data_IF_030805761897
#
_entry.id   IF_030805761897
#
_cell.length_a   1.000
_cell.length_b   1.000
_cell.length_c   1.000
_cell.angle_alpha   90.00
_cell.angle_beta   90.00
_cell.angle_gamma   90.00
#
_symmetry.space_group_name_H-M   'P 1'
#
loop_
_entity.id
_entity.type
_entity.pdbx_description
1 polymer ?
#
# COMPACT_ATOMS: atom_id res chain seq x y z
N UNK A 1 4.85 -4.04 -6.55
CA UNK A 1 5.19 -3.41 -5.65
C UNK A 1 5.37 -1.71 -5.98
N UNK A 2 5.49 -1.18 -4.96
CA UNK A 2 5.28 0.51 -5.03
C UNK A 2 6.45 0.93 -4.44
N UNK A 3 7.00 1.63 -5.21
CA UNK A 3 8.28 2.24 -5.10
C UNK A 3 8.65 3.89 -5.25
N UNK A 4 9.70 3.96 -4.64
CA UNK A 4 10.42 5.58 -5.59
C UNK A 4 11.91 5.45 -6.02
N UNK A 5 11.96 5.87 -7.11
CA UNK A 5 13.70 6.03 -6.91
C UNK A 5 14.22 7.64 -6.34
N UNK A 6 14.97 7.21 -5.21
CA UNK A 6 15.46 8.53 -4.92
C UNK A 6 16.96 8.52 -4.36
N UNK A 7 17.45 9.34 -5.00
CA UNK A 7 19.42 9.66 -5.09
C UNK A 7 20.03 7.85 -5.71
N UNK A 8 19.44 7.44 -6.91
CA UNK A 8 19.85 6.08 -6.93
C UNK A 8 19.50 4.44 -6.46
N UNK A 9 18.92 5.40 -5.16
CA UNK A 9 17.91 3.78 -4.21
C UNK A 9 16.47 3.81 -4.63
N UNK A 10 16.48 2.66 -4.86
CA UNK A 10 15.19 2.10 -4.47
C UNK A 10 14.81 2.05 -3.22
N UNK A 11 13.37 3.16 -2.72
CA UNK A 11 12.54 2.89 -1.78
C UNK A 11 11.11 2.70 -1.86
N UNK A 12 11.30 1.04 -1.31
CA UNK A 12 9.91 0.40 -1.65
C UNK A 12 9.02 0.57 -0.33
N UNK A 13 7.37 0.64 -0.49
CA UNK A 13 6.21 0.78 0.56
C UNK A 13 6.74 -1.01 0.92
N UNK A 14 6.77 -0.86 2.19
CA UNK A 14 6.58 -2.33 2.63
C UNK A 14 6.03 -2.43 3.67
N UNK A 15 4.81 -3.58 4.25
CA UNK A 15 4.54 -3.87 5.03
C UNK A 15 5.60 -4.00 6.33
N UNK A 16 5.03 -3.45 7.78
CA UNK A 16 5.38 -3.08 8.69
C UNK A 16 5.41 -3.95 9.81
N UNK A 17 5.64 -4.03 11.18
CA UNK A 17 4.90 -4.14 12.45
C UNK A 17 4.11 -3.44 12.67
N UNK A 18 2.60 -3.64 13.31
CA UNK A 18 1.78 -3.03 13.70
C UNK A 18 1.04 -2.05 12.57
N UNK A 19 0.39 -3.14 11.51
CA UNK A 19 -0.11 -2.68 10.28
C UNK A 19 0.41 -1.31 9.55
N UNK A 20 1.30 -0.54 10.16
CA UNK A 20 2.36 0.20 9.09
C UNK A 20 3.03 -0.04 7.73
N UNK A 21 2.62 1.43 7.30
CA UNK A 21 3.75 1.43 5.80
C UNK A 21 4.61 2.19 6.13
N UNK A 22 6.18 1.14 5.36
CA UNK A 22 7.65 1.68 6.07
C UNK A 22 8.18 1.43 4.72
N UNK A 23 9.11 2.88 4.61
CA UNK A 23 9.82 2.80 3.01
C UNK A 23 11.21 1.66 3.80
N UNK A 24 11.52 0.70 2.88
CA UNK A 24 13.35 0.28 2.82
C UNK A 24 13.42 0.04 1.78
N UNK A 25 14.75 0.00 2.18
CA UNK A 25 15.72 0.33 0.82
C UNK A 25 15.79 -1.10 -0.47
N UNK A 26 15.44 -1.03 -0.84
CA UNK A 26 15.49 -2.63 -1.87
C UNK A 26 16.07 -2.97 -3.46
N UNK A 27 16.48 -3.50 -3.35
CA UNK A 27 16.53 -4.18 -5.13
C UNK A 27 15.41 -4.69 -5.38
N UNK A 28 14.86 -4.16 -6.95
CA UNK A 28 14.02 -4.61 -7.42
C UNK A 28 13.88 -6.19 -8.49
N UNK A 29 13.10 -7.12 -7.49
CA UNK A 29 13.08 -8.12 -8.26
C UNK A 29 12.76 -7.78 -9.43
N UNK A 30 13.69 -8.82 -10.69
CA UNK A 30 12.85 -9.41 -11.81
C UNK A 30 11.41 -10.75 -11.18
N UNK A 31 11.92 -11.39 -10.60
CA UNK A 31 10.81 -12.18 -9.66
C UNK A 31 10.28 -12.01 -7.98
N UNK A 32 9.02 -12.47 -7.25
CA UNK A 32 8.94 -12.75 -6.42
C UNK A 32 8.21 -14.83 -6.31
N UNK A 33 9.07 -15.22 -5.33
CA UNK A 33 8.70 -16.57 -5.65
C UNK A 33 7.97 -16.93 -4.71
N UNK A 34 7.60 -16.05 -3.82
CA UNK A 34 6.72 -16.10 -2.06
C UNK A 34 5.23 -15.61 -2.46
N UNK A 35 3.87 -16.66 -2.62
CA UNK A 35 2.67 -15.62 -2.39
C UNK A 35 2.38 -14.83 -1.57
N UNK A 36 3.20 -14.83 -0.24
CA UNK A 36 2.92 -13.62 0.68
C UNK A 36 4.46 -12.85 0.90
N UNK A 37 4.90 -11.64 0.53
CA UNK A 37 5.89 -10.69 0.80
C UNK A 37 5.45 -9.25 0.97
N UNK A 38 6.10 -8.44 2.31
CA UNK A 38 5.91 -7.31 2.85
C UNK A 38 5.98 -6.08 1.89
N UNK A 39 6.54 -6.33 0.57
CA UNK A 39 6.89 -5.08 -0.38
C UNK A 39 5.53 -5.17 -1.79
N UNK A 40 4.81 -6.85 -1.67
CA UNK A 40 3.98 -7.05 -2.63
C UNK A 40 2.05 -6.67 -2.20
N UNK A 41 1.57 -5.91 -3.18
CA UNK A 41 0.28 -5.72 -3.17
C UNK A 41 -0.33 -5.98 -4.36
N UNK A 42 -1.73 -6.97 -4.31
CA UNK A 42 -2.35 -7.05 -5.08
C UNK A 42 -3.06 -5.81 -5.35
N UNK A 43 -3.12 -5.32 -6.80
CA UNK A 43 -3.94 -3.93 -7.41
C UNK A 43 -5.08 -4.64 -8.16
N UNK A 44 -6.67 -4.17 -7.35
CA UNK A 44 -7.96 -4.35 -8.23
C UNK A 44 -8.30 -2.82 -8.42
N UNK A 45 -8.96 -2.96 -9.85
CA UNK A 45 -10.04 -1.57 -9.73
C UNK A 45 -11.00 -1.39 -9.50
N UNK A 46 -11.47 -0.60 -8.67
CA UNK A 46 -12.82 -0.40 -8.26
C UNK A 46 -14.14 0.04 -9.71
N UNK A 47 -14.41 -0.47 -10.16
CA UNK A 47 -15.23 -0.33 -11.31
C UNK A 47 -16.20 0.66 -11.28
N UNK A 48 -16.47 1.38 -10.39
CA UNK A 48 -17.56 2.46 -10.13
C UNK A 48 -16.84 3.96 -9.91
N UNK A 49 -15.44 3.49 -9.85
CA UNK A 49 -14.86 5.06 -9.62
C UNK A 49 -13.48 5.57 -10.05
N UNK A 50 -13.09 4.71 -11.31
CA UNK A 50 -12.08 4.68 -11.91
C UNK A 50 -10.88 4.96 -10.89
N UNK A 51 -11.12 4.31 -9.88
CA UNK A 51 -9.57 4.22 -8.54
C UNK A 51 -9.28 2.93 -8.22
N UNK A 52 -8.55 2.71 -7.68
CA UNK A 52 -7.49 1.54 -7.12
C UNK A 52 -7.78 1.20 -5.83
N UNK A 53 -7.52 -0.32 -5.59
CA UNK A 53 -6.93 -0.66 -4.23
C UNK A 53 -6.18 -1.51 -4.53
N UNK A 54 -4.98 -1.54 -2.99
CA UNK A 54 -3.92 -2.59 -3.06
C UNK A 54 -3.96 -2.93 -2.11
N UNK A 55 -4.16 -4.12 -1.57
CA UNK A 55 -4.46 -5.20 -0.62
C UNK A 55 -3.04 -5.94 -0.55
N UNK A 56 -2.70 -6.19 1.45
CA UNK A 56 -1.47 -6.78 1.41
C UNK A 56 -1.43 -7.79 1.05
N UNK A 57 -0.48 -8.67 0.38
CA UNK A 57 -0.37 -9.78 0.12
C UNK A 57 0.63 -10.51 1.46
N UNK A 58 1.01 -9.96 2.65
CA UNK A 58 1.30 -10.16 3.54
C UNK A 58 0.52 -10.31 5.09
N UNK A 59 -0.89 -9.60 4.86
CA UNK A 59 -1.79 -9.27 5.38
C UNK A 59 -3.10 -8.95 4.46
N UNK A 60 -3.82 -10.63 4.61
CA UNK A 60 -5.16 -10.36 3.96
C UNK A 60 -6.23 -9.79 4.48
N UNK A 61 -7.34 -9.04 3.51
CA UNK A 61 -7.96 -7.99 4.05
C UNK A 61 -7.55 -6.82 4.75
N UNK A 62 -6.76 -6.39 4.31
CA UNK A 62 -5.38 -5.32 4.77
C UNK A 62 -5.13 -4.21 3.98
N UNK A 63 -5.73 -3.01 3.15
CA UNK A 63 -5.52 -1.88 2.04
C UNK A 63 -4.77 -1.04 2.50
N UNK A 64 -4.02 -0.57 1.38
CA UNK A 64 -3.17 0.59 1.45
C UNK A 64 -4.52 2.02 1.51
N UNK A 65 -4.18 2.35 2.51
CA UNK A 65 -4.87 3.78 2.91
C UNK A 65 -4.54 4.81 3.64
N UNK A 66 -5.26 5.91 3.83
CA UNK A 66 -4.46 6.94 4.54
C UNK A 66 -5.44 7.70 5.91
N UNK A 67 -4.37 7.51 6.69
CA UNK A 67 -4.82 8.64 8.00
C UNK A 67 -4.38 9.31 8.67
N UNK A 68 -5.02 10.71 9.27
CA UNK A 68 -4.39 11.66 10.11
C UNK A 68 -3.19 11.04 10.59
N UNK A 69 -2.09 12.08 10.92
CA UNK A 69 -1.31 11.78 12.04
C UNK A 69 -1.56 12.02 13.10
N UNK A 70 -1.57 10.78 14.33
CA UNK A 70 -2.13 11.32 15.64
C UNK A 70 -1.57 12.59 16.34
N UNK A 71 0.14 12.81 16.11
CA UNK A 71 0.87 14.23 16.31
C UNK A 71 0.45 14.95 15.38
N UNK A 72 0.44 15.14 14.56
CA UNK A 72 -0.11 16.35 13.60
C UNK A 72 -1.04 16.12 12.89
N UNK A 73 -2.40 16.56 12.49
CA UNK A 73 -3.54 16.48 11.89
C UNK A 73 -3.41 16.47 10.97
N UNK A 74 -2.72 17.68 10.36
CA UNK A 74 -2.18 18.18 8.86
C UNK A 74 -1.68 16.99 7.96
N UNK A 75 -1.00 16.26 8.58
CA UNK A 75 -0.37 15.63 8.00
C UNK A 75 -1.22 14.17 7.91
N UNK A 76 -1.02 13.18 6.91
CA UNK A 76 -1.69 11.86 6.53
C UNK A 76 -0.40 11.03 6.67
N UNK A 77 -1.14 9.57 7.07
CA UNK A 77 0.18 8.82 6.88
C UNK A 77 -0.50 7.31 6.00
N UNK A 78 0.10 7.06 5.33
CA UNK A 78 -0.13 5.51 5.00
C UNK A 78 -0.16 4.70 5.49
N UNK A 79 -0.90 3.47 5.57
CA UNK A 79 -1.30 2.63 6.35
C UNK A 79 -1.36 1.44 6.30
N UNK A 80 -1.82 0.30 6.62
CA UNK A 80 -2.82 -0.77 6.28
C UNK A 80 -4.02 -0.88 7.08
N UNK A 81 -5.26 -0.62 6.33
CA UNK A 81 -6.38 -0.09 6.76
C UNK A 81 -7.32 -1.59 7.04
N UNK A 82 -7.84 -1.75 8.21
CA UNK A 82 -8.69 -3.44 7.72
C UNK A 82 -10.18 -3.33 7.10
N UNK A 83 -10.85 -3.54 5.87
CA UNK A 83 -11.54 -3.46 5.69
C UNK A 83 -12.26 -4.61 4.79
N UNK A 84 -14.05 -5.16 4.77
CA UNK A 84 -14.15 -6.13 4.57
C UNK A 84 -13.56 -6.48 2.90
N UNK A 85 -13.69 -7.21 1.95
CA UNK A 85 -13.07 -6.73 0.40
C UNK A 85 -14.40 -6.45 -0.52
N UNK A 86 -15.30 -6.54 0.37
CA UNK A 86 -16.49 -6.07 -0.68
C UNK A 86 -17.16 -4.97 -0.01
N UNK A 87 -17.00 -3.94 1.30
CA UNK A 87 -16.82 -2.99 1.73
C UNK A 87 -15.77 -1.66 0.77
N UNK A 88 -17.12 -0.82 0.06
CA UNK A 88 -16.24 0.33 -0.47
C UNK A 88 -15.26 0.83 0.13
N UNK A 89 -14.66 1.59 0.77
CA UNK A 89 -13.88 2.60 2.12
C UNK A 89 -12.88 3.56 1.17
N UNK A 90 -13.41 4.60 0.88
CA UNK A 90 -12.75 6.37 0.21
C UNK A 90 -11.46 6.05 0.72
N UNK A 91 -11.08 5.81 1.65
CA UNK A 91 -9.73 6.19 2.48
C UNK A 91 -8.62 5.00 1.78
N UNK A 92 -9.55 3.70 1.70
CA UNK A 92 -8.41 2.72 0.32
C UNK A 92 -8.31 2.78 -0.22
N UNK A 93 -8.99 4.13 -1.51
CA UNK A 93 -8.95 4.44 -2.40
C UNK A 93 -7.36 5.59 -3.48
N UNK A 94 -7.13 5.06 -4.39
CA UNK A 94 -6.20 5.46 -4.84
C UNK A 94 -6.15 5.56 -6.49
N UNK A 95 -6.20 6.77 -7.03
CA UNK A 95 -6.56 7.78 -8.46
C UNK A 95 -4.83 7.31 -8.81
N UNK A 96 -4.24 6.68 -10.01
CA UNK A 96 -3.53 6.90 -10.80
C UNK A 96 -3.12 7.58 -11.61
N UNK A 97 -2.67 8.81 -11.26
CA UNK A 97 -3.10 9.73 -12.77
C UNK A 97 -1.70 9.32 -14.24
N UNK A 98 -2.85 8.87 -15.37
CA UNK A 98 -2.08 8.35 -16.68
C UNK A 98 -0.55 9.43 -17.10
#
# INVERSE_FOLDING_TARGET
>A
MLYVKNEGRNMVACCGSAHAVVPEEMQLPSRIEEAQHRALFYMSALTLSHAYEFESSAFPSRFLGFEPDGADPSLCRLVLLGKARDEVDESCQVLLCD
#
